data_IF_137958209469
#
_entry.id   IF_137958209469
#
_cell.length_a   1.000
_cell.length_b   1.000
_cell.length_c   1.000
_cell.angle_alpha   90.00
_cell.angle_beta   90.00
_cell.angle_gamma   90.00
#
_symmetry.space_group_name_H-M   'P 1'
#
loop_
_entity.id
_entity.type
_entity.pdbx_description
1 polymer ?
#
# COMPACT_ATOMS: atom_id res chain seq x y z
N UNK A 1 15.32 -3.28 16.39
CA UNK A 1 14.44 -3.21 16.13
C UNK A 1 13.77 -3.14 14.89
N UNK A 2 13.47 -4.31 14.08
CA UNK A 2 13.01 -3.49 12.48
C UNK A 2 11.59 -3.70 12.39
N UNK A 3 11.01 -2.18 13.14
CA UNK A 3 9.91 -1.87 12.54
C UNK A 3 9.44 -1.40 11.25
N UNK A 4 10.39 -1.21 10.42
CA UNK A 4 10.76 -0.48 9.29
C UNK A 4 10.53 -1.41 8.11
N UNK A 5 10.46 -3.13 8.31
CA UNK A 5 10.23 -4.31 7.53
C UNK A 5 8.85 -5.15 7.71
N UNK A 6 8.03 -4.41 9.11
CA UNK A 6 6.61 -5.03 9.12
C UNK A 6 5.32 -4.31 8.08
N UNK A 7 5.06 -5.56 7.61
CA UNK A 7 4.12 -5.30 6.41
C UNK A 7 2.70 -3.99 6.77
N UNK A 8 2.48 -4.44 8.31
CA UNK A 8 1.38 -4.15 8.42
C UNK A 8 1.84 -2.47 8.92
N UNK A 9 2.84 -2.40 9.40
CA UNK A 9 3.47 -0.83 9.14
C UNK A 9 3.54 -0.03 8.03
N UNK A 10 3.55 -0.73 6.95
CA UNK A 10 3.62 -0.08 5.83
C UNK A 10 2.35 -0.06 5.32
N UNK A 11 1.07 -0.93 5.88
CA UNK A 11 -0.10 -0.71 5.64
C UNK A 11 -0.60 1.11 5.83
N UNK A 12 -0.34 0.88 7.58
CA UNK A 12 -0.72 2.20 8.00
C UNK A 12 -0.16 3.16 7.58
N UNK A 13 1.06 3.57 7.20
CA UNK A 13 1.60 4.58 6.53
C UNK A 13 1.41 4.86 5.26
N UNK A 14 0.71 3.97 4.15
CA UNK A 14 -0.07 3.81 3.55
C UNK A 14 -1.35 4.70 3.39
N UNK A 15 -2.00 4.09 4.14
CA UNK A 15 -3.43 4.99 5.17
C UNK A 15 -2.94 6.46 5.16
N UNK A 16 -1.66 6.66 5.78
CA UNK A 16 -1.89 8.03 6.66
C UNK A 16 -1.21 9.13 5.54
N UNK A 17 -0.68 8.41 4.18
CA UNK A 17 -0.20 9.14 3.24
C UNK A 17 -1.43 9.48 2.69
N UNK A 18 -2.51 8.42 2.15
CA UNK A 18 -3.57 8.54 1.85
C UNK A 18 -4.23 9.77 2.01
N UNK A 19 -3.98 9.84 3.71
CA UNK A 19 -5.14 10.79 4.54
C UNK A 19 -4.54 12.34 4.11
N UNK A 20 -3.00 12.11 4.15
CA UNK A 20 -2.68 13.69 3.72
C UNK A 20 -2.63 13.71 2.30
N UNK A 21 -3.41 13.24 1.45
CA UNK A 21 -3.65 14.00 -0.18
C UNK A 21 -2.30 13.06 -0.78
N UNK A 22 -1.11 12.37 -0.31
CA UNK A 22 -0.50 12.18 -0.87
C UNK A 22 -0.33 10.63 -1.72
N UNK A 23 -1.78 10.40 -2.47
CA UNK A 23 -1.53 9.28 -3.30
C UNK A 23 -0.39 8.43 -3.51
N UNK A 24 0.74 9.13 -4.23
CA UNK A 24 2.01 8.54 -4.80
C UNK A 24 3.08 7.89 -3.88
N UNK A 25 2.96 8.64 -2.93
CA UNK A 25 3.42 7.89 -1.24
C UNK A 25 2.67 6.88 -0.84
N UNK A 26 1.44 6.79 -1.16
CA UNK A 26 0.54 6.19 -0.33
C UNK A 26 0.88 4.66 -0.89
N UNK A 27 0.73 4.83 -2.34
CA UNK A 27 0.95 3.90 -3.31
C UNK A 27 2.32 2.64 -3.09
N UNK A 28 3.60 3.47 -2.94
CA UNK A 28 4.76 3.21 -2.77
C UNK A 28 4.38 2.41 -1.53
N UNK A 29 4.10 2.64 -0.56
CA UNK A 29 3.41 2.26 1.07
C UNK A 29 3.27 0.81 0.98
N UNK A 30 1.96 0.91 0.14
CA UNK A 30 1.05 -0.18 0.05
C UNK A 30 2.12 -1.52 -0.71
N UNK A 31 2.46 -1.12 -2.05
CA UNK A 31 3.21 -1.92 -2.62
C UNK A 31 4.46 -2.62 -1.95
N UNK A 32 5.04 -1.55 -1.07
CA UNK A 32 6.14 -2.38 -0.04
C UNK A 32 5.68 -3.33 0.75
N UNK A 33 4.46 -3.00 1.36
CA UNK A 33 3.92 -4.09 2.03
C UNK A 33 3.73 -5.27 1.77
N UNK A 34 2.60 -4.92 0.80
CA UNK A 34 2.63 -6.79 -0.44
C UNK A 34 3.77 -7.34 -0.27
N UNK A 35 5.08 -6.73 -0.85
CA UNK A 35 6.41 -7.29 -0.99
C UNK A 35 6.84 -7.60 -0.12
N UNK A 36 6.52 -6.95 1.20
CA UNK A 36 7.33 -8.18 2.48
C UNK A 36 6.02 -9.10 3.16
N UNK A 37 5.06 -9.12 2.66
CA UNK A 37 4.29 -10.29 3.03
C UNK A 37 4.42 -11.02 1.60
N UNK A 38 4.76 -11.00 0.66
CA UNK A 38 5.11 -11.77 -0.08
C UNK A 38 6.41 -12.76 0.59
N UNK A 39 7.24 -12.10 0.99
CA UNK A 39 8.69 -12.34 1.83
C UNK A 39 8.26 -13.05 3.07
N UNK A 40 7.39 -12.64 3.38
CA UNK A 40 7.10 -13.40 5.11
C UNK A 40 6.39 -14.86 5.24
N UNK A 41 6.49 -15.72 5.89
CA UNK A 41 6.07 -17.10 5.63
C UNK A 41 4.13 -17.17 5.80
N UNK A 42 3.26 -17.88 4.58
CA UNK A 42 2.13 -18.36 4.55
C UNK A 42 1.09 -18.13 5.83
N UNK A 43 2.01 -18.82 6.87
CA UNK A 43 1.45 -19.00 7.81
C UNK A 43 1.22 -17.61 8.70
N UNK A 44 1.94 -16.68 8.91
CA UNK A 44 2.09 -15.55 9.39
C UNK A 44 1.66 -14.19 8.72
N UNK A 45 0.99 -14.64 7.73
CA UNK A 45 0.38 -13.61 6.36
C UNK A 45 -1.09 -13.47 6.99
N UNK A 46 -1.83 -12.54 6.70
CA UNK A 46 -3.17 -12.35 7.34
C UNK A 46 -3.75 -11.98 5.68
N UNK A 47 -3.86 -13.27 4.83
CA UNK A 47 -4.45 -12.47 3.49
C UNK A 47 -5.75 -11.81 3.22
N UNK A 48 -6.58 -11.29 4.26
CA UNK A 48 -7.50 -10.07 4.83
C UNK A 48 -6.45 -8.96 4.31
N UNK A 49 -5.38 -8.84 5.04
CA UNK A 49 -5.13 -7.60 5.24
C UNK A 49 -4.23 -7.49 3.48
N UNK A 50 -3.37 -8.73 3.32
CA UNK A 50 -3.02 -8.73 2.03
C UNK A 50 -3.82 -7.96 0.64
N UNK A 51 -5.17 -8.94 0.70
CA UNK A 51 -5.73 -8.29 0.00
C UNK A 51 -6.67 -6.81 0.06
N UNK A 52 -7.02 -6.56 1.47
CA UNK A 52 -7.09 -5.39 1.66
C UNK A 52 -6.24 -4.06 0.77
N UNK A 53 -5.52 -4.00 0.97
CA UNK A 53 -4.01 -3.57 1.01
C UNK A 53 -4.09 -3.18 -0.91
N UNK A 54 -4.05 -4.83 -1.33
CA UNK A 54 -3.83 -4.77 -2.85
C UNK A 54 -5.07 -4.00 -3.44
N UNK A 55 -6.33 -4.01 -3.21
CA UNK A 55 -7.49 -3.15 -3.58
C UNK A 55 -7.53 -1.62 -3.26
N UNK A 56 -6.93 -1.38 -2.08
CA UNK A 56 -5.66 0.09 -1.77
C UNK A 56 -5.30 0.82 -3.24
N UNK A 57 -4.18 0.19 -3.38
CA UNK A 57 -2.98 0.16 -4.16
C UNK A 57 -4.01 0.37 -5.64
N UNK A 58 -4.51 -0.78 -5.92
CA UNK A 58 -5.26 -0.38 -7.47
C UNK A 58 -6.16 0.95 -7.08
N UNK A 59 -6.98 0.92 -6.22
CA UNK A 59 -8.09 2.13 -6.13
C UNK A 59 -6.63 3.44 -6.21
N UNK A 60 -5.68 3.21 -5.53
CA UNK A 60 -5.11 4.70 -5.71
C UNK A 60 -3.86 4.92 -7.32
N UNK A 61 -3.92 3.83 -7.84
CA UNK A 61 -2.93 3.75 -9.29
C UNK A 61 -4.08 4.17 -10.34
N UNK A 62 -5.57 3.97 -10.20
CA UNK A 62 -6.72 4.56 -10.94
C UNK A 62 -6.46 5.70 -10.36
N UNK A 63 -6.93 6.35 -9.38
CA UNK A 63 -7.30 7.82 -8.99
C UNK A 63 -5.38 8.42 -9.50
N UNK A 64 -4.66 7.86 -9.00
CA UNK A 64 -3.31 8.55 -9.84
C UNK A 64 -3.46 8.93 -11.51
N UNK A 65 -3.86 7.75 -12.33
CA UNK A 65 -3.56 7.65 -13.75
C UNK A 65 -4.89 8.35 -14.48
N UNK A 66 -6.16 8.97 -13.56
CA UNK A 66 -7.16 9.98 -14.10
C UNK A 66 -6.68 10.75 -13.83
N UNK A 67 -6.22 11.53 -12.57
CA UNK A 67 -5.35 12.92 -12.56
C UNK A 67 -4.69 13.21 -13.65
N UNK A 68 -3.41 12.03 -14.09
CA UNK A 68 -2.79 12.74 -14.73
C UNK A 68 -3.52 12.45 -16.32
N UNK A 69 -4.31 11.99 -16.26
CA UNK A 69 -5.38 11.89 -18.02
C UNK A 69 -6.13 13.14 -17.69
N UNK A 70 -6.29 13.91 -16.99
CA UNK A 70 -7.13 15.03 -16.75
C UNK A 70 -5.83 16.13 -16.65
N UNK A 71 -4.72 15.84 -16.33
CA UNK A 71 -4.17 17.58 -16.33
C UNK A 71 -3.32 17.16 -17.57
N UNK A 72 -3.72 17.10 -18.75
CA UNK A 72 -3.16 17.18 -20.57
C UNK A 72 -4.27 17.84 -21.05
#
# INVERSE_FOLDING_TARGET
QRIGTDPTVQDHLGDLYLRTGRLKLAAAHWERALNEWNKTVSAEVDQTDVAKVQKKLESAKMKLAKDESQNK
#
